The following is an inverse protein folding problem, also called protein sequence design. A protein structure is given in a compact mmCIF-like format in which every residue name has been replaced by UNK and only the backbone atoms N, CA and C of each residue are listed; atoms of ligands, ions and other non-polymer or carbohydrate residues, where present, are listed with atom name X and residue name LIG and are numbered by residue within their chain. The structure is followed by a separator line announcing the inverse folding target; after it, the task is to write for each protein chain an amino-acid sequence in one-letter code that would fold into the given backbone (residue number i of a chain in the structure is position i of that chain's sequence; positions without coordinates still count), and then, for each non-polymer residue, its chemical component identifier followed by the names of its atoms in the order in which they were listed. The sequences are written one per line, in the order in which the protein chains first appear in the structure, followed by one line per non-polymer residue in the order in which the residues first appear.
data_IF_836756287466
#
_entry.id   IF_836756287466
#
_cell.length_a   1.000
_cell.length_b   1.000
_cell.length_c   1.000
_cell.angle_alpha   90.00
_cell.angle_beta   90.00
_cell.angle_gamma   90.00
#
_symmetry.space_group_name_H-M   'P 1'
#
loop_
_entity.id
_entity.type
_entity.pdbx_description
1 polymer ?
#
# COMPACT_ATOMS: atom_id res chain seq x y z
N UNK A 1 -2.23 -12.69 -18.62
CA UNK A 1 -2.43 -11.05 -17.73
C UNK A 1 -1.52 -10.18 -18.33
N UNK A 2 -2.01 -9.16 -17.84
CA UNK A 2 -0.56 -8.09 -17.81
C UNK A 2 -0.18 -8.08 -16.38
N UNK A 3 0.90 -7.59 -16.61
CA UNK A 3 1.88 -8.02 -15.17
C UNK A 3 1.29 -6.49 -14.73
N UNK A 4 1.13 -6.67 -12.97
CA UNK A 4 0.75 -5.68 -12.31
C UNK A 4 0.84 -4.41 -12.32
N UNK A 5 0.68 -3.39 -11.99
CA UNK A 5 1.77 -2.10 -11.89
C UNK A 5 1.86 -1.46 -10.60
N UNK A 6 2.46 -0.82 -10.33
CA UNK A 6 2.62 -0.05 -8.96
C UNK A 6 2.85 1.41 -8.79
N UNK A 7 1.71 1.97 -8.16
CA UNK A 7 1.59 3.71 -8.78
C UNK A 7 2.47 3.72 -7.74
N UNK A 8 3.28 3.56 -6.66
CA UNK A 8 4.02 3.86 -5.62
C UNK A 8 2.86 4.27 -4.58
N UNK A 9 2.04 4.64 -4.10
CA UNK A 9 1.23 5.19 -2.98
C UNK A 9 0.79 3.85 -1.99
N UNK A 10 0.82 3.53 -1.18
CA UNK A 10 0.42 2.88 -0.10
C UNK A 10 -0.67 2.16 0.25
N UNK A 11 -1.92 3.16 -0.60
CA UNK A 11 -3.34 2.87 -0.96
C UNK A 11 -3.36 1.72 -1.80
N UNK A 12 -2.40 1.64 -2.71
CA UNK A 12 -2.70 0.75 -4.00
C UNK A 12 -1.47 -0.34 -3.71
N UNK A 13 -0.49 -0.51 -2.45
CA UNK A 13 0.28 -1.57 -2.18
C UNK A 13 -0.48 -3.14 -2.08
N UNK A 14 -1.69 -2.96 -0.93
CA UNK A 14 -2.46 -4.04 -1.02
C UNK A 14 -2.61 -4.95 -2.63
N UNK A 15 -3.10 -4.02 -3.25
CA UNK A 15 -3.74 -4.50 -4.44
C UNK A 15 -2.68 -5.13 -5.50
N UNK A 16 -1.84 -4.37 -5.11
CA UNK A 16 -0.55 -4.80 -6.19
C UNK A 16 0.05 -5.92 -5.70
N UNK A 17 0.19 -5.96 -4.21
CA UNK A 17 0.83 -7.57 -3.37
C UNK A 17 -0.17 -8.40 -4.13
N UNK A 18 -1.55 -8.20 -3.88
CA UNK A 18 -2.51 -9.80 -3.85
C UNK A 18 -2.26 -9.91 -5.93
N UNK A 19 -2.32 -9.02 -6.55
CA UNK A 19 -2.09 -9.52 -7.70
C UNK A 19 -0.88 -10.16 -8.13
N UNK A 20 0.27 -9.60 -7.85
CA UNK A 20 1.66 -9.83 -8.19
C UNK A 20 1.85 -11.10 -7.59
N UNK A 21 1.61 -11.16 -6.06
CA UNK A 21 1.79 -12.83 -5.66
C UNK A 21 0.49 -14.13 -6.29
N UNK A 22 -0.44 -13.85 -6.59
CA UNK A 22 -1.45 -14.29 -7.44
C UNK A 22 -0.25 -14.94 -8.75
N UNK A 23 -0.18 -14.03 -9.61
CA UNK A 23 0.75 -14.26 -11.40
C UNK A 23 2.04 -15.04 -10.67
N UNK A 24 2.76 -14.74 -9.64
CA UNK A 24 3.96 -15.14 -9.47
C UNK A 24 4.65 -16.69 -8.90
N UNK A 25 3.30 -17.38 -7.99
CA UNK A 25 3.43 -18.21 -7.23
C UNK A 25 3.63 -19.93 -8.21
N UNK A 26 2.95 -19.36 -9.52
CA UNK A 26 2.12 -20.63 -10.57
C UNK A 26 3.54 -20.15 -11.59
N UNK A 27 4.64 -19.33 -12.44
CA UNK A 27 5.55 -19.29 -13.47
C UNK A 27 6.47 -18.37 -13.29
N UNK A 28 7.55 -18.12 -12.30
CA UNK A 28 8.45 -17.16 -12.36
C UNK A 28 9.61 -17.63 -11.10
N UNK A 29 10.52 -17.48 -11.69
CA UNK A 29 11.87 -17.70 -9.99
C UNK A 29 12.59 -16.75 -9.68
N UNK A 30 13.21 -16.80 -8.40
CA UNK A 30 13.19 -15.63 -7.83
C UNK A 30 14.03 -14.88 -8.49
N UNK A 31 14.85 -14.51 -9.67
CA UNK A 31 15.27 -13.82 -10.54
C UNK A 31 14.55 -13.22 -11.36
N UNK A 32 13.54 -13.62 -11.88
CA UNK A 32 13.03 -13.24 -12.53
C UNK A 32 11.80 -12.24 -11.87
N UNK A 33 11.24 -12.61 -10.80
CA UNK A 33 10.64 -11.87 -9.59
C UNK A 33 11.13 -10.90 -9.16
N UNK A 34 12.63 -10.87 -8.49
CA UNK A 34 13.41 -9.71 -8.32
C UNK A 34 13.87 -8.86 -9.31
N UNK A 35 13.89 -9.60 -10.97
CA UNK A 35 14.13 -8.50 -12.05
C UNK A 35 12.57 -7.35 -12.07
N UNK A 36 11.83 -7.89 -12.18
CA UNK A 36 10.40 -7.15 -11.98
C UNK A 36 10.18 -6.09 -11.54
N UNK A 37 10.25 -6.82 -9.79
CA UNK A 37 10.00 -5.95 -9.01
C UNK A 37 11.09 -4.57 -8.99
N UNK A 38 12.13 -4.46 -9.45
CA UNK A 38 13.59 -3.50 -9.50
C UNK A 38 12.67 -3.27 -11.01
N UNK A 39 12.27 -3.39 -11.96
CA UNK A 39 11.50 -2.92 -12.99
C UNK A 39 10.33 -1.93 -12.29
N UNK A 40 9.35 -2.41 -12.01
CA UNK A 40 8.23 -1.86 -11.53
C UNK A 40 8.41 -0.58 -10.49
N UNK A 41 9.96 -0.75 -9.47
CA UNK A 41 9.82 0.23 -9.04
C UNK A 41 11.51 1.32 -9.39
N UNK A 42 11.99 1.14 -10.24
CA UNK A 42 12.82 1.73 -10.84
C UNK A 42 12.15 2.67 -12.34
N UNK A 43 11.50 2.33 -12.71
CA UNK A 43 10.59 3.46 -13.59
C UNK A 43 10.74 4.94 -13.71
N UNK A 44 11.41 5.87 -12.72
CA UNK A 44 12.49 6.38 -12.80
C UNK A 44 13.50 6.85 -11.48
N UNK A 45 14.16 5.74 -11.91
CA UNK A 45 15.06 5.79 -10.44
C UNK A 45 15.97 6.80 -10.66
N UNK A 46 16.18 7.79 -9.41
CA UNK A 46 16.89 8.76 -8.82
C UNK A 46 18.12 7.44 -8.42
N UNK A 47 19.28 7.57 -9.07
CA UNK A 47 20.11 6.40 -8.85
C UNK A 47 20.27 5.63 -7.49
N UNK A 48 19.96 6.35 -6.11
CA UNK A 48 20.78 6.46 -4.83
C UNK A 48 20.17 5.81 -4.03
N UNK A 49 19.07 4.74 -3.94
CA UNK A 49 18.38 3.28 -3.88
C UNK A 49 18.89 2.14 -3.43
N UNK A 50 19.78 1.84 -3.00
CA UNK A 50 20.65 0.71 -2.41
C UNK A 50 19.46 -0.71 -2.82
N UNK A 51 18.85 -0.64 -3.95
CA UNK A 51 17.80 -2.19 -4.04
C UNK A 51 18.60 -3.48 -3.68
N UNK A 52 18.20 -4.37 -2.21
CA UNK A 52 18.36 -5.66 -2.07
C UNK A 52 18.23 -6.61 -3.07
N UNK A 53 19.48 -7.90 -2.78
CA UNK A 53 19.69 -8.57 -3.91
C UNK A 53 18.93 -9.59 -4.12
N UNK A 54 17.87 -10.19 -3.01
CA UNK A 54 17.44 -11.19 -3.39
C UNK A 54 15.52 -10.84 -3.69
N UNK A 55 14.79 -11.47 -3.77
CA UNK A 55 13.39 -11.39 -4.25
C UNK A 55 12.83 -11.00 -2.69
N UNK A 56 13.42 -12.13 -1.89
CA UNK A 56 13.07 -12.14 -0.49
C UNK A 56 13.16 -10.99 0.68
N UNK A 57 14.21 -10.61 0.35
CA UNK A 57 15.06 -9.34 1.15
C UNK A 57 14.31 -8.29 0.39
N UNK A 58 14.04 -7.50 -0.94
CA UNK A 58 13.72 -6.93 -1.33
C UNK A 58 12.05 -7.06 -1.71
N UNK A 59 11.27 -7.83 -1.26
CA UNK A 59 10.33 -8.10 -0.98
C UNK A 59 9.31 -7.75 0.81
N UNK A 60 10.19 -8.12 1.67
CA UNK A 60 10.43 -7.91 3.13
C UNK A 60 10.21 -6.08 3.12
N UNK A 61 11.71 -5.81 2.29
CA UNK A 61 11.56 -4.23 2.45
C UNK A 61 10.52 -3.34 2.21
N UNK A 62 10.02 -3.76 0.54
CA UNK A 62 8.52 -3.01 0.34
C UNK A 62 7.71 -3.32 1.65
N UNK A 63 7.10 -4.98 1.89
CA UNK A 63 6.14 -5.09 3.35
C UNK A 63 6.38 -4.41 4.26
N UNK A 64 7.74 -3.67 4.51
CA UNK A 64 8.56 -2.89 5.50
C UNK A 64 7.88 -1.39 5.45
N UNK A 65 7.86 -0.73 4.33
CA UNK A 65 7.66 0.16 3.35
C UNK A 65 6.53 1.09 3.35
N UNK A 66 5.27 -0.38 2.79
CA UNK A 66 4.25 0.23 2.58
C UNK A 66 2.96 -0.20 3.67
N UNK A 67 3.24 -1.20 4.43
CA UNK A 67 2.67 -2.28 5.62
C UNK A 67 2.89 -1.60 6.57
N UNK A 68 3.48 -0.29 6.62
CA UNK A 68 3.67 0.80 8.17
C UNK A 68 2.03 0.94 8.53
N UNK A 69 2.04 -0.06 9.46
CA UNK A 69 0.60 0.08 10.01
C UNK A 69 0.42 1.34 10.87
N UNK A 70 1.98 2.41 11.06
CA UNK A 70 2.03 3.93 11.36
C UNK A 70 1.24 4.57 10.87
N UNK A 71 0.83 4.31 9.44
CA UNK A 71 0.23 5.42 7.92
C UNK A 71 -1.15 5.32 8.36
N UNK A 72 -1.85 4.26 8.35
CA UNK A 72 -3.18 3.33 8.75
C UNK A 72 -3.43 4.17 10.05
N UNK A 73 -2.97 3.84 11.29
CA UNK A 73 -2.75 4.87 12.57
C UNK A 73 -2.95 5.90 12.40
N UNK A 74 -2.54 6.74 11.42
CA UNK A 74 -1.73 8.24 11.94
C UNK A 74 -2.92 8.67 10.82
N UNK A 75 -3.24 7.94 10.02
CA UNK A 75 -4.39 8.50 9.30
C UNK A 75 -5.91 8.24 9.78
N UNK A 76 -6.12 7.39 10.58
CA UNK A 76 -7.09 7.45 11.48
C UNK A 76 -6.78 8.56 13.10
N UNK A 77 -5.70 8.75 13.00
CA UNK A 77 -5.70 10.02 14.27
C UNK A 77 -6.00 11.08 13.81
N UNK A 78 -5.38 11.17 12.63
CA UNK A 78 -5.57 12.47 11.56
C UNK A 78 -7.51 12.68 11.61
N UNK A 79 -8.17 11.51 11.76
CA UNK A 79 -9.58 11.70 11.10
C UNK A 79 -10.51 11.79 12.52
N UNK A 80 -9.97 11.57 13.37
CA UNK A 80 -10.14 11.56 14.71
C UNK A 80 -10.38 12.85 15.14
N UNK A 81 -8.98 13.41 15.23
CA UNK A 81 -8.63 14.81 15.79
C UNK A 81 -8.84 15.78 14.54
N UNK A 82 -9.76 15.66 13.78
CA UNK A 82 -10.17 16.91 12.20
C UNK A 82 -11.21 16.19 12.37
N UNK A 83 -12.35 15.69 13.63
CA UNK A 83 -13.76 15.75 12.99
C UNK A 83 -14.19 16.65 13.70
N UNK A 84 -15.03 17.49 13.07
CA UNK A 84 -15.47 18.97 13.08
C UNK A 84 -16.82 18.37 14.02
N UNK A 85 -17.34 19.31 15.20
CA UNK A 85 -18.16 19.57 16.14
C UNK A 85 -19.55 19.30 15.08
N UNK A 86 -20.15 18.25 15.69
CA UNK A 86 -21.42 17.87 15.09
C UNK A 86 -22.62 18.60 16.05
N UNK A 87 -23.79 19.12 15.66
CA UNK A 87 -24.60 19.09 16.56
C UNK A 87 -25.76 17.32 17.17
N UNK A 88 -26.29 17.75 17.53
CA UNK A 88 -27.37 16.65 17.37
C UNK A 88 -28.42 16.31 16.54
N UNK A 89 -27.87 16.21 15.16
CA UNK A 89 -28.66 15.73 14.17
C UNK A 89 -28.48 14.21 13.72
N UNK A 90 -29.71 13.14 13.76
CA UNK A 90 -29.22 11.71 13.43
C UNK A 90 -28.70 12.17 11.83
N UNK A 91 -28.53 13.16 10.77
CA UNK A 91 -27.81 13.14 9.49
C UNK A 91 -26.42 13.26 9.83
N UNK A 92 -25.96 13.83 10.80
CA UNK A 92 -24.47 14.47 11.18
C UNK A 92 -23.86 13.11 11.75
N UNK A 93 -24.79 12.52 12.51
CA UNK A 93 -24.11 11.31 13.28
C UNK A 93 -23.78 10.60 12.16
N UNK A 94 -25.10 10.07 11.29
CA UNK A 94 -24.48 9.05 9.98
C UNK A 94 -22.94 9.53 9.47
N UNK A 95 -23.33 10.71 9.23
CA UNK A 95 -21.96 10.75 8.01
C UNK A 95 -20.75 11.08 8.76
N UNK A 96 -20.67 11.43 10.18
CA UNK A 96 -19.46 10.86 10.78
C UNK A 96 -19.38 9.28 10.97
N UNK A 97 -20.09 8.56 11.31
CA UNK A 97 -20.13 7.07 11.21
C UNK A 97 -19.63 6.16 9.86
N UNK A 98 -20.58 7.49 8.66
CA UNK A 98 -19.63 6.46 7.26
C UNK A 98 -18.30 7.32 6.85
N UNK A 99 -17.59 8.29 7.29
CA UNK A 99 -16.32 8.83 7.48
C UNK A 99 -15.61 7.88 8.29
N UNK A 100 -15.87 7.18 9.39
CA UNK A 100 -15.16 6.52 10.39
C UNK A 100 -14.71 5.02 9.87
N UNK A 101 -16.06 4.85 9.37
CA UNK A 101 -15.96 3.28 8.65
C UNK A 101 -15.45 3.06 7.25
N UNK A 102 -15.32 4.32 6.48
CA UNK A 102 -14.70 4.50 5.34
C UNK A 102 -12.98 4.36 5.67
N UNK A 103 -12.42 5.21 6.85
CA UNK A 103 -11.25 4.57 7.30
C UNK A 103 -10.85 3.68 7.64
N UNK A 104 -11.28 2.57 7.78
CA UNK A 104 -11.21 1.67 8.38
C UNK A 104 -11.35 0.38 7.36
N UNK A 105 -11.14 0.77 6.55
CA UNK A 105 -11.71 -0.48 5.38
C UNK A 105 -10.34 -0.20 3.77
#
# INVERSE_FOLDING_TARGET
MPLPQFSRWYEDFQNFKSQFLAIIDQNLNDTQKLFYLKAVFNGEAKSNETWEDTFHSMFAALESRYEDKRIVVDALINTLLNLEKINESASQLKHLLDKIIRNLR
#
